data_IF_242699748761
#
_entry.id   IF_242699748761
#
_cell.length_a   1.000
_cell.length_b   1.000
_cell.length_c   1.000
_cell.angle_alpha   90.00
_cell.angle_beta   90.00
_cell.angle_gamma   90.00
#
_symmetry.space_group_name_H-M   'P 1'
#
loop_
_entity.id
_entity.type
_entity.pdbx_description
1 polymer ?
#
# COMPACT_ATOMS: atom_id res chain seq x y z
N UNK A 1 -8.69 -23.55 3.19
CA UNK A 1 -7.70 -24.26 3.45
C UNK A 1 -7.10 -23.25 4.74
N UNK A 2 -6.53 -22.10 3.95
CA UNK A 2 -5.93 -21.65 5.34
C UNK A 2 -6.68 -20.65 6.40
N UNK A 3 -8.01 -20.71 6.52
CA UNK A 3 -9.00 -20.70 7.41
C UNK A 3 -9.06 -22.06 8.55
N UNK A 4 -8.46 -23.03 8.14
CA UNK A 4 -9.25 -23.90 9.03
C UNK A 4 -8.04 -25.13 9.04
N UNK A 5 -6.92 -24.89 8.57
CA UNK A 5 -5.79 -26.00 8.70
C UNK A 5 -5.23 -25.41 9.45
N UNK A 6 -5.16 -26.45 11.29
CA UNK A 6 -3.87 -25.98 12.25
C UNK A 6 -2.76 -26.40 12.19
N UNK A 7 -2.35 -27.08 11.36
CA UNK A 7 -1.02 -27.27 10.80
C UNK A 7 -0.32 -26.42 9.72
N UNK A 8 0.03 -25.18 9.97
CA UNK A 8 0.65 -24.24 9.85
C UNK A 8 2.03 -24.05 8.92
N UNK A 9 2.89 -25.52 9.32
CA UNK A 9 3.77 -26.05 8.63
C UNK A 9 3.73 -26.54 7.72
N UNK A 10 2.45 -27.53 7.56
CA UNK A 10 2.18 -28.29 6.31
C UNK A 10 1.98 -27.30 5.51
N UNK A 11 1.35 -26.09 5.67
CA UNK A 11 0.58 -25.63 4.76
C UNK A 11 1.48 -24.05 4.12
N UNK A 12 2.88 -24.10 4.78
CA UNK A 12 4.10 -23.59 4.28
C UNK A 12 4.55 -24.43 4.01
N UNK A 13 5.28 -25.41 3.73
CA UNK A 13 6.03 -26.40 3.24
C UNK A 13 5.06 -26.50 1.80
N UNK A 14 3.61 -27.07 1.71
CA UNK A 14 3.31 -27.58 0.94
C UNK A 14 2.19 -26.50 -0.15
N UNK A 15 2.12 -25.21 0.40
CA UNK A 15 1.43 -24.61 -0.52
C UNK A 15 1.99 -23.05 -0.85
N UNK A 16 2.78 -22.63 0.26
CA UNK A 16 3.54 -21.21 0.29
C UNK A 16 5.28 -21.57 -0.11
N UNK A 17 6.06 -22.03 -0.08
CA UNK A 17 6.71 -22.90 -0.57
C UNK A 17 6.82 -22.90 -2.30
N UNK A 18 5.55 -23.69 -2.71
CA UNK A 18 5.38 -23.53 -3.62
C UNK A 18 4.90 -22.30 -5.16
N UNK A 19 4.33 -21.56 -4.10
CA UNK A 19 3.87 -20.38 -4.57
C UNK A 19 4.98 -18.91 -4.77
N UNK A 20 6.10 -19.07 -4.00
CA UNK A 20 7.00 -18.35 -3.82
C UNK A 20 8.59 -19.14 -4.46
N UNK A 21 8.19 -20.13 -5.36
CA UNK A 21 8.93 -20.86 -6.21
C UNK A 21 9.50 -19.19 -7.35
N UNK A 22 10.80 -18.93 -7.46
CA UNK A 22 11.18 -17.82 -8.51
C UNK A 22 10.62 -17.77 -10.00
N UNK A 23 10.26 -19.39 -10.40
CA UNK A 23 9.95 -19.18 -11.69
C UNK A 23 8.38 -18.65 -11.41
N UNK A 24 7.38 -18.84 -10.54
CA UNK A 24 6.29 -19.03 -10.43
C UNK A 24 5.67 -17.85 -9.46
N UNK A 25 6.40 -16.94 -8.83
CA UNK A 25 6.22 -16.29 -7.80
C UNK A 25 5.38 -15.03 -8.64
N UNK A 26 6.27 -14.24 -9.52
CA UNK A 26 5.48 -13.63 -10.25
C UNK A 26 4.13 -13.65 -11.37
N UNK A 27 3.89 -14.42 -11.68
CA UNK A 27 3.13 -15.42 -12.57
C UNK A 27 1.57 -15.30 -11.50
N UNK A 28 2.14 -15.59 -10.24
CA UNK A 28 1.01 -15.41 -9.58
C UNK A 28 0.36 -14.12 -8.71
N UNK A 29 1.63 -13.38 -8.54
CA UNK A 29 1.29 -12.32 -8.35
C UNK A 29 0.48 -11.07 -9.28
N UNK A 30 1.06 -11.64 -10.30
CA UNK A 30 -0.01 -10.69 -11.72
C UNK A 30 -1.09 -11.42 -12.02
N UNK A 31 -1.62 -12.28 -11.55
CA UNK A 31 -2.15 -13.20 -12.13
C UNK A 31 -3.72 -12.46 -11.15
N UNK A 32 -5.19 -12.56 -12.18
CA UNK A 32 -6.73 -11.91 -11.33
C UNK A 32 -7.08 -12.62 -10.04
N UNK A 33 -6.34 -13.72 -9.75
CA UNK A 33 -6.92 -14.63 -8.88
C UNK A 33 -5.75 -15.14 -8.08
N UNK A 34 -4.61 -15.34 -8.72
CA UNK A 34 -3.09 -15.31 -7.93
C UNK A 34 -2.92 -14.70 -6.82
N UNK A 35 -3.11 -12.81 -7.32
CA UNK A 35 -2.31 -12.25 -5.97
C UNK A 35 -3.24 -12.05 -4.57
N UNK A 36 -5.27 -12.88 -5.11
CA UNK A 36 -6.16 -12.08 -4.03
C UNK A 36 -5.50 -13.96 -2.92
N UNK A 37 -4.59 -14.38 -3.36
CA UNK A 37 -4.50 -16.08 -2.77
C UNK A 37 -3.18 -15.29 -1.57
N UNK A 38 -1.99 -14.62 -2.32
CA UNK A 38 -1.01 -13.70 -1.15
C UNK A 38 -1.87 -12.72 -0.72
N UNK A 39 -2.60 -11.59 -1.33
CA UNK A 39 -3.59 -11.00 0.14
C UNK A 39 -3.74 -12.26 1.06
N UNK A 40 -4.55 -12.89 0.72
CA UNK A 40 -5.82 -13.59 2.02
C UNK A 40 -4.18 -14.48 3.05
N UNK A 41 -3.21 -14.46 2.00
CA UNK A 41 -1.54 -15.16 3.17
C UNK A 41 -1.32 -14.11 3.87
N UNK A 42 -1.56 -12.77 3.71
CA UNK A 42 -0.41 -11.52 3.90
C UNK A 42 -1.33 -11.08 5.09
N UNK A 43 -2.89 -10.75 4.54
CA UNK A 43 -3.65 -9.36 5.14
C UNK A 43 -4.61 -10.72 6.24
N UNK A 44 -4.68 -11.74 5.73
CA UNK A 44 -5.96 -12.78 6.46
C UNK A 44 -7.53 -12.31 5.73
N UNK A 45 -8.30 -12.82 7.11
CA UNK A 45 -9.60 -13.39 5.89
C UNK A 45 -10.42 -11.43 6.07
N UNK A 46 -10.50 -10.81 7.64
CA UNK A 46 -11.08 -9.96 7.87
C UNK A 46 -10.55 -8.03 6.69
N UNK A 47 -9.15 -8.34 6.46
CA UNK A 47 -9.05 -7.16 5.92
C UNK A 47 -8.81 -7.68 4.24
N UNK A 48 -8.83 -8.97 3.59
CA UNK A 48 -9.19 -9.77 2.54
C UNK A 48 -10.76 -8.99 1.81
N UNK A 49 -11.68 -8.53 2.99
CA UNK A 49 -13.05 -8.06 2.23
C UNK A 49 -12.68 -6.79 0.92
N UNK A 50 -11.64 -6.26 1.28
CA UNK A 50 -10.91 -5.26 0.60
C UNK A 50 -10.31 -5.38 -1.08
N UNK A 51 -10.53 -7.08 -1.17
CA UNK A 51 -9.81 -7.23 -2.60
C UNK A 51 -10.90 -8.76 -2.81
N UNK A 52 -11.74 -9.18 -1.77
CA UNK A 52 -12.32 -9.98 -2.44
C UNK A 52 -14.15 -9.72 -2.78
N UNK A 53 -14.37 -9.90 -3.87
CA UNK A 53 -16.34 -9.87 -3.70
C UNK A 53 -16.96 -10.55 -2.33
N UNK A 54 -18.08 -9.98 -2.18
CA UNK A 54 -19.05 -10.03 -1.84
C UNK A 54 -19.41 -11.78 -1.83
N UNK A 55 -20.14 -11.95 -2.63
CA UNK A 55 -20.09 -13.68 -2.85
C UNK A 55 -18.89 -14.25 -2.36
N UNK A 56 -17.72 -14.42 -3.01
CA UNK A 56 -16.76 -14.76 -2.10
C UNK A 56 -16.48 -14.81 -0.85
N UNK A 57 -17.12 -13.80 -0.03
CA UNK A 57 -16.98 -13.68 1.19
C UNK A 57 -17.92 -14.27 1.98
N UNK A 58 -18.83 -14.29 1.29
CA UNK A 58 -20.01 -15.02 2.02
C UNK A 58 -20.11 -16.25 1.45
N UNK A 59 -19.43 -16.76 0.80
CA UNK A 59 -19.09 -18.53 0.34
C UNK A 59 -18.22 -18.88 1.62
N UNK A 60 -16.88 -17.82 2.00
CA UNK A 60 -16.16 -18.49 3.23
C UNK A 60 -16.84 -18.48 4.14
N UNK A 61 -17.61 -17.66 4.77
CA UNK A 61 -18.21 -17.52 5.81
C UNK A 61 -19.46 -19.11 6.15
N UNK A 62 -20.05 -19.37 5.21
CA UNK A 62 -20.61 -21.13 4.88
C UNK A 62 -19.88 -21.64 5.93
N UNK A 63 -18.09 -21.92 5.38
CA UNK A 63 -17.02 -22.99 5.75
C UNK A 63 -16.79 -22.57 7.78
N UNK A 64 -17.57 -21.41 8.50
CA UNK A 64 -16.79 -21.42 10.00
C UNK A 64 -17.79 -22.01 10.74
N UNK A 65 -18.83 -22.29 10.97
CA UNK A 65 -19.52 -23.15 11.53
C UNK A 65 -18.69 -24.82 11.66
N UNK A 66 -18.08 -25.30 10.32
CA UNK A 66 -17.58 -26.43 10.75
C UNK A 66 -15.91 -26.20 11.07
N UNK A 67 -15.66 -24.40 10.50
CA UNK A 67 -14.11 -24.07 10.95
C UNK A 67 -13.72 -23.94 12.96
N UNK A 68 -14.83 -23.77 13.66
CA UNK A 68 -15.52 -24.01 15.07
C UNK A 68 -15.59 -25.15 15.76
N UNK A 69 -15.74 -26.08 14.53
CA UNK A 69 -16.00 -27.49 15.19
C UNK A 69 -14.42 -28.38 15.12
N UNK A 70 -13.74 -28.21 14.06
CA UNK A 70 -12.40 -28.72 13.35
C UNK A 70 -11.01 -28.17 13.68
N UNK A 71 -11.39 -26.67 13.79
CA UNK A 71 -10.08 -26.22 13.62
C UNK A 71 -10.13 -25.77 15.00
N UNK A 72 -8.68 -26.04 15.97
CA UNK A 72 -8.55 -25.77 17.09
C UNK A 72 -7.30 -24.63 17.22
N UNK A 73 -7.17 -24.22 16.32
CA UNK A 73 -5.80 -23.08 16.20
C UNK A 73 -6.46 -21.85 16.44
N UNK A 74 -6.91 -20.39 16.99
CA UNK A 74 -6.95 -19.68 17.10
C UNK A 74 -6.76 -18.78 15.58
N UNK A 75 -7.47 -18.34 14.71
CA UNK A 75 -7.66 -17.62 13.90
C UNK A 75 -6.71 -16.68 13.52
N UNK A 76 -6.54 -15.92 14.41
CA UNK A 76 -5.11 -14.74 14.32
C UNK A 76 -3.96 -15.14 14.41
N UNK A 77 -3.55 -16.45 15.31
CA UNK A 77 -2.26 -16.92 15.52
C UNK A 77 -1.94 -17.68 14.25
N UNK A 78 -3.33 -18.18 13.44
CA UNK A 78 -2.93 -19.14 12.47
C UNK A 78 -2.69 -18.11 11.28
N UNK A 79 -3.40 -16.79 10.88
CA UNK A 79 -3.01 -16.18 10.24
C UNK A 79 -1.85 -15.41 10.39
N UNK A 80 -1.25 -14.88 11.21
CA UNK A 80 0.19 -14.46 12.06
C UNK A 80 1.41 -15.55 11.39
N UNK A 81 1.14 -16.97 11.87
CA UNK A 81 1.79 -17.70 11.46
C UNK A 81 2.13 -17.52 9.85
N UNK A 82 1.09 -17.74 9.27
CA UNK A 82 1.10 -17.77 7.50
C UNK A 82 1.62 -16.57 6.82
N UNK A 83 1.21 -15.50 7.51
CA UNK A 83 2.26 -14.01 7.33
C UNK A 83 3.15 -14.02 7.28
N UNK A 84 4.31 -14.31 8.75
CA UNK A 84 5.30 -14.93 8.84
C UNK A 84 6.10 -15.30 7.27
N UNK A 85 5.66 -16.61 7.30
CA UNK A 85 6.09 -17.55 6.25
C UNK A 85 5.68 -16.99 5.25
N UNK A 86 5.34 -15.69 4.80
CA UNK A 86 4.99 -15.62 3.47
C UNK A 86 5.98 -14.13 2.86
N UNK A 87 6.00 -13.54 3.91
CA UNK A 87 6.55 -12.10 4.33
C UNK A 87 7.67 -12.30 3.86
N UNK A 88 8.74 -12.85 4.34
CA UNK A 88 10.23 -12.95 3.96
C UNK A 88 10.37 -12.86 2.47
N UNK A 89 9.40 -13.52 1.25
CA UNK A 89 9.67 -13.73 0.08
C UNK A 89 9.36 -12.56 -0.41
N UNK A 90 7.97 -12.14 0.18
CA UNK A 90 7.61 -10.58 -0.45
C UNK A 90 8.30 -9.45 -0.38
N UNK A 91 8.94 -9.56 0.95
CA UNK A 91 10.02 -8.53 0.92
C UNK A 91 11.13 -8.38 0.60
N UNK A 92 11.86 -9.43 0.29
CA UNK A 92 12.70 -9.79 -0.40
C UNK A 92 13.01 -9.47 -2.34
N UNK A 93 11.64 -9.89 -2.81
CA UNK A 93 11.13 -9.92 -4.40
C UNK A 93 10.99 -7.95 -4.06
N UNK A 94 10.41 -7.75 -3.12
CA UNK A 94 9.96 -6.15 -3.68
C UNK A 94 11.53 -5.20 -3.16
N UNK A 95 12.43 -5.86 -2.38
CA UNK A 95 13.60 -4.92 -2.73
C UNK A 95 14.55 -5.41 -4.07
N UNK A 96 14.37 -6.76 -4.90
CA UNK A 96 15.16 -6.88 -5.74
C UNK A 96 14.66 -6.00 -6.99
N UNK A 97 12.81 -6.03 -7.00
CA UNK A 97 12.28 -5.53 -8.03
C UNK A 97 10.87 -4.35 -7.86
N UNK A 98 11.73 -3.32 -7.29
CA UNK A 98 10.71 -2.22 -6.99
C UNK A 98 9.69 -1.88 -7.66
N UNK A 99 10.65 -1.28 -8.84
CA UNK A 99 9.42 -1.15 -9.61
C UNK A 99 8.68 -1.44 -10.41
N UNK A 100 8.87 -3.34 -11.02
CA UNK A 100 7.79 -3.96 -11.34
C UNK A 100 6.76 -4.73 -10.16
N UNK A 101 7.18 -4.09 -8.96
CA UNK A 101 5.83 -4.03 -7.81
C UNK A 101 4.99 -3.28 -8.49
N UNK A 102 5.29 -2.35 -9.05
CA UNK A 102 3.95 -1.45 -9.78
C UNK A 102 3.81 -1.06 -10.90
N UNK A 103 4.02 -2.11 -11.25
CA UNK A 103 3.47 -2.99 -12.91
C UNK A 103 2.26 -2.67 -13.25
N UNK A 104 1.53 -2.98 -12.43
CA UNK A 104 -0.20 -3.15 -12.35
C UNK A 104 -0.59 -2.94 -11.27
N UNK A 105 -2.42 -3.08 -11.35
CA UNK A 105 -3.19 -2.91 -10.10
C UNK A 105 -2.36 -4.04 -9.05
N UNK A 106 -2.81 -5.63 -9.66
CA UNK A 106 -2.81 -6.71 -8.37
C UNK A 106 -1.09 -6.72 -7.66
N UNK A 107 -0.26 -6.53 -8.60
CA UNK A 107 1.24 -5.93 -7.56
C UNK A 107 1.22 -5.21 -7.09
N UNK A 108 0.71 -3.96 -7.05
CA UNK A 108 0.99 -2.63 -6.54
C UNK A 108 -0.36 -2.81 -5.16
N UNK A 109 -1.31 -3.62 -5.40
CA UNK A 109 -2.34 -4.14 -3.92
C UNK A 109 -1.32 -4.72 -3.23
N UNK A 110 -0.54 -6.13 -3.92
CA UNK A 110 0.31 -6.97 -2.89
C UNK A 110 1.46 -5.93 -1.94
N UNK A 111 2.40 -5.23 -3.12
CA UNK A 111 2.67 -4.00 -2.57
C UNK A 111 2.65 -3.29 -1.39
N UNK A 112 1.75 -2.67 -1.38
CA UNK A 112 0.92 -1.87 -0.22
C UNK A 112 0.73 -2.47 0.81
N UNK A 113 0.46 -3.81 1.18
CA UNK A 113 0.29 -4.87 1.95
C UNK A 113 1.44 -5.19 2.72
N UNK A 114 2.24 -5.46 1.72
CA UNK A 114 3.94 -6.03 2.08
C UNK A 114 4.34 -4.54 3.23
N UNK A 115 4.20 -3.74 2.74
CA UNK A 115 5.01 -2.59 3.42
C UNK A 115 3.83 -2.01 4.71
N UNK A 116 2.92 -2.27 4.16
CA UNK A 116 2.05 -1.96 5.85
C UNK A 116 2.08 -3.03 6.79
N UNK A 117 1.78 -4.73 6.27
CA UNK A 117 1.51 -5.46 7.32
C UNK A 117 2.50 -6.80 6.98
N UNK A 118 2.88 -6.80 6.34
CA UNK A 118 4.31 -7.92 6.32
C UNK A 118 5.04 -7.48 7.43
N UNK A 119 5.66 -9.05 8.00
CA UNK A 119 6.64 -9.12 8.70
C UNK A 119 8.22 -8.71 8.42
N UNK A 120 8.47 -7.88 8.74
CA UNK A 120 9.82 -7.23 8.32
C UNK A 120 9.93 -5.98 9.21
N UNK A 121 11.43 -5.46 9.74
CA UNK A 121 11.42 -4.24 11.05
C UNK A 121 11.49 -3.21 9.61
N UNK A 122 11.91 -2.02 9.75
CA UNK A 122 11.40 -0.66 9.15
C UNK A 122 13.15 -0.93 8.80
N UNK A 123 14.23 -1.00 9.06
CA UNK A 123 15.50 -1.15 8.70
C UNK A 123 15.17 -2.62 7.69
N UNK A 124 14.67 -3.53 7.73
CA UNK A 124 14.84 -4.29 6.10
C UNK A 124 14.18 -3.77 5.16
N UNK A 125 12.66 -2.52 5.42
CA UNK A 125 12.03 -2.15 4.60
C UNK A 125 12.51 -0.86 3.65
N UNK A 126 13.72 -0.82 4.44
CA UNK A 126 14.02 0.78 4.15
C UNK A 126 14.87 1.13 2.67
N UNK A 127 15.46 -0.26 2.31
CA UNK A 127 16.14 -0.13 1.23
C UNK A 127 15.01 -0.27 0.15
N UNK A 128 13.51 -0.76 0.16
CA UNK A 128 12.03 -0.51 -0.64
C UNK A 128 11.40 0.87 -0.80
N UNK A 129 11.82 1.43 0.40
CA UNK A 129 10.92 2.80 0.82
C UNK A 129 12.32 3.90 0.19
N UNK A 130 12.98 3.73 0.19
CA UNK A 130 15.08 4.74 -0.46
C UNK A 130 14.35 4.63 -2.46
N UNK A 131 13.95 2.84 -2.71
CA UNK A 131 14.20 2.98 -4.28
C UNK A 131 12.64 3.53 -4.92
N UNK A 132 11.66 3.61 -3.88
CA UNK A 132 10.44 4.16 -4.82
C UNK A 132 10.71 5.43 -4.83
N UNK A 133 10.90 6.88 -4.56
CA UNK A 133 11.10 8.00 -4.84
C UNK A 133 11.80 7.84 -6.22
N UNK A 134 13.11 7.10 -6.17
CA UNK A 134 14.07 7.02 -7.53
C UNK A 134 13.22 7.00 -8.70
N UNK A 135 11.68 5.99 -8.58
CA UNK A 135 11.05 5.92 -9.51
C UNK A 135 9.99 7.07 -10.11
N UNK A 136 10.22 8.36 -9.77
CA UNK A 136 9.44 9.65 -10.21
C UNK A 136 10.17 10.22 -11.16
N UNK A 137 11.57 9.76 -11.37
CA UNK A 137 12.61 10.38 -12.25
C UNK A 137 12.57 11.78 -12.05
N UNK A 138 13.95 12.44 -12.75
CA UNK A 138 14.87 13.71 -12.54
C UNK A 138 13.48 15.11 -13.37
N UNK A 139 12.75 14.45 -13.83
CA UNK A 139 11.07 15.23 -14.66
C UNK A 139 10.13 15.22 -14.10
N UNK A 140 9.32 16.49 -14.35
CA UNK A 140 7.76 16.38 -14.55
C UNK A 140 7.32 15.88 -15.64
N UNK A 141 7.99 15.79 -16.71
CA UNK A 141 7.69 15.26 -18.37
C UNK A 141 8.06 14.11 -18.36
N UNK A 142 8.57 12.83 -17.55
CA UNK A 142 8.57 11.73 -18.07
C UNK A 142 7.55 11.14 -17.47
N UNK A 143 6.41 10.25 -19.23
CA UNK A 143 5.65 9.36 -18.37
C UNK A 143 5.35 8.48 -17.53
N UNK A 144 6.64 8.07 -17.04
CA UNK A 144 6.71 7.22 -16.73
C UNK A 144 6.68 7.50 -14.87
N UNK A 145 6.38 8.69 -14.81
CA UNK A 145 6.47 9.27 -13.30
C UNK A 145 5.24 8.84 -12.66
N UNK A 146 5.74 7.99 -11.24
CA UNK A 146 4.10 7.32 -10.38
C UNK A 146 4.10 8.72 -9.74
N UNK A 147 4.57 9.77 -9.41
CA UNK A 147 3.50 10.33 -8.98
C UNK A 147 2.10 10.82 -10.21
N UNK A 148 2.37 10.56 -11.37
CA UNK A 148 1.59 11.06 -12.38
C UNK A 148 0.45 9.83 -12.57
N UNK A 149 0.93 8.52 -12.14
CA UNK A 149 0.31 7.44 -12.81
C UNK A 149 -0.64 7.04 -11.45
N UNK A 150 -1.22 5.92 -11.98
CA UNK A 150 -2.26 4.89 -10.52
C UNK A 150 -1.33 4.79 -9.27
N UNK A 151 -0.38 4.73 -9.68
CA UNK A 151 0.84 4.70 -7.92
C UNK A 151 0.59 6.19 -7.09
N UNK A 152 0.40 6.97 -7.58
CA UNK A 152 -0.17 8.11 -6.60
C UNK A 152 -0.89 7.77 -5.64
N UNK A 153 -1.69 6.76 -5.26
CA UNK A 153 -2.83 6.15 -4.33
C UNK A 153 -1.54 5.24 -3.44
N UNK A 154 -0.95 4.63 -4.23
CA UNK A 154 0.26 3.76 -3.33
C UNK A 154 1.26 4.67 -2.63
N UNK A 155 1.26 6.07 -2.96
CA UNK A 155 2.39 6.87 -2.66
C UNK A 155 1.93 7.46 -1.45
N UNK A 156 0.89 7.74 -1.51
CA UNK A 156 -0.47 8.51 -0.33
C UNK A 156 -0.55 7.64 0.62
N UNK A 157 -0.99 6.23 0.03
CA UNK A 157 -1.37 5.31 1.15
C UNK A 157 0.20 5.34 2.27
N UNK A 158 1.51 5.49 1.73
CA UNK A 158 2.90 4.89 2.12
C UNK A 158 3.06 6.31 3.15
N UNK A 159 2.75 7.57 3.01
CA UNK A 159 3.35 8.82 3.64
C UNK A 159 2.39 8.67 4.68
N UNK A 160 1.04 7.74 4.65
CA UNK A 160 0.08 8.26 5.58
C UNK A 160 0.41 7.17 6.24
N UNK A 161 0.84 6.21 5.97
CA UNK A 161 1.36 4.53 6.61
C UNK A 161 0.28 3.64 7.34
N UNK A 162 -0.87 3.92 6.43
CA UNK A 162 -2.48 3.21 6.34
C UNK A 162 -2.84 3.52 5.20
N UNK A 163 -4.16 2.91 5.10
CA UNK A 163 -5.14 3.58 4.13
C UNK A 163 -6.39 4.48 4.12
N UNK A 164 -6.83 5.02 4.02
CA UNK A 164 -7.75 6.37 3.76
C UNK A 164 -8.80 6.41 5.02
N UNK A 165 -9.63 7.00 5.49
CA UNK A 165 -10.11 6.97 6.76
C UNK A 165 -11.73 7.00 6.20
N UNK A 166 -12.23 6.13 6.51
CA UNK A 166 -13.71 6.02 6.35
C UNK A 166 -14.45 7.33 6.70
N UNK A 167 -15.63 7.59 5.73
CA UNK A 167 -16.37 8.65 6.14
C UNK A 167 -16.70 8.97 7.51
N UNK A 168 -16.81 7.70 8.55
CA UNK A 168 -17.35 7.61 9.85
C UNK A 168 -16.10 8.60 10.88
N UNK A 169 -14.78 8.80 10.03
CA UNK A 169 -13.70 9.43 10.81
C UNK A 169 -12.83 8.41 11.24
N UNK A 170 -12.88 6.93 11.44
CA UNK A 170 -12.30 5.60 12.57
C UNK A 170 -11.42 4.90 10.93
N UNK A 171 -10.37 5.32 11.32
CA UNK A 171 -9.24 4.31 10.91
C UNK A 171 -9.30 2.71 11.22
N UNK A 172 -9.60 1.80 9.62
CA UNK A 172 -9.85 0.49 10.25
C UNK A 172 -8.77 -0.12 10.62
N UNK A 173 -7.67 0.60 10.34
CA UNK A 173 -6.14 -0.21 10.47
C UNK A 173 -5.63 0.89 11.40
N UNK A 174 -4.38 0.38 12.29
CA UNK A 174 -3.91 0.93 12.77
C UNK A 174 -2.29 1.71 11.51
N UNK A 175 -1.85 2.70 11.81
CA UNK A 175 -1.36 3.64 11.81
C UNK A 175 0.25 2.48 11.55
N UNK A 176 0.93 2.70 10.69
CA UNK A 176 2.44 2.00 10.33
C UNK A 176 3.49 2.76 9.78
N UNK A 177 3.97 3.76 11.35
CA UNK A 177 5.56 4.12 11.19
C UNK A 177 6.41 4.13 10.14
N UNK A 178 6.30 4.49 8.98
CA UNK A 178 6.82 3.69 7.46
C UNK A 178 8.39 4.98 7.57
N UNK A 179 8.12 6.27 8.03
CA UNK A 179 9.03 7.40 7.54
C UNK A 179 9.55 7.28 6.21
N UNK A 180 8.13 7.56 5.79
CA UNK A 180 8.11 7.42 4.13
C UNK A 180 8.18 8.82 3.36
N UNK A 181 7.78 9.86 4.32
CA UNK A 181 7.37 11.46 3.87
C UNK A 181 8.66 12.30 3.54
N UNK A 182 9.44 12.09 4.38
CA UNK A 182 10.70 12.92 4.38
C UNK A 182 11.57 12.24 2.94
N UNK A 183 11.74 10.83 3.00
CA UNK A 183 12.07 10.29 1.21
C UNK A 183 11.46 10.49 0.48
N UNK A 184 10.42 10.99 0.31
CA UNK A 184 9.62 11.35 -0.49
C UNK A 184 9.76 12.27 -1.26
N UNK A 185 9.37 13.50 -0.26
CA UNK A 185 9.44 14.71 -0.14
C UNK A 185 10.66 15.47 -0.37
N UNK A 186 11.89 14.59 -0.31
CA UNK A 186 13.04 15.08 -1.05
C UNK A 186 13.35 15.06 -2.22
N UNK A 187 12.79 13.64 -2.69
CA UNK A 187 12.78 13.84 -4.39
C UNK A 187 11.97 14.77 -5.11
N UNK A 188 10.61 15.18 -4.11
CA UNK A 188 10.00 15.85 -5.08
C UNK A 188 10.01 17.17 -5.15
N UNK A 189 10.80 17.68 -4.15
CA UNK A 189 10.79 19.09 -3.66
C UNK A 189 10.66 20.40 -4.69
N UNK A 190 11.35 20.38 -5.53
CA UNK A 190 11.88 21.08 -6.76
C UNK A 190 10.19 21.33 -7.56
N UNK A 191 9.35 20.40 -7.61
CA UNK A 191 8.35 20.13 -8.09
C UNK A 191 6.72 19.97 -7.75
N UNK A 192 7.13 20.29 -5.95
CA UNK A 192 5.95 20.08 -5.30
C UNK A 192 4.51 21.01 -5.59
N UNK A 193 5.12 22.21 -6.30
CA UNK A 193 3.85 23.17 -6.62
C UNK A 193 3.30 22.56 -7.79
N UNK A 194 3.88 22.02 -8.70
CA UNK A 194 3.22 21.22 -9.77
C UNK A 194 2.56 20.10 -9.37
N UNK A 195 2.87 19.00 -8.80
CA UNK A 195 2.03 17.90 -8.28
C UNK A 195 1.14 18.54 -7.48
N UNK A 196 1.23 19.80 -6.63
CA UNK A 196 0.01 20.39 -5.52
C UNK A 196 -1.10 20.54 -7.11
N UNK A 197 -0.75 21.27 -7.57
CA UNK A 197 -1.62 21.59 -8.66
C UNK A 197 -2.06 20.54 -9.79
N UNK A 198 -1.86 19.28 -9.60
CA UNK A 198 -2.29 18.50 -10.76
C UNK A 198 -3.70 17.56 -10.04
N UNK A 199 -4.12 17.19 -10.79
CA UNK A 199 -5.81 16.50 -10.36
C UNK A 199 -5.51 15.41 -9.45
N UNK A 200 -4.44 14.89 -9.55
CA UNK A 200 -4.23 13.02 -9.28
C UNK A 200 -3.14 13.77 -7.80
N UNK A 201 -1.94 13.57 -8.47
CA UNK A 201 -0.47 13.95 -7.51
C UNK A 201 -1.03 14.71 -6.39
N UNK A 202 -1.93 15.95 -6.29
CA UNK A 202 -2.30 16.94 -5.55
C UNK A 202 -2.63 16.02 -4.03
N UNK A 203 -3.24 15.19 -4.11
CA UNK A 203 -3.48 14.13 -2.73
C UNK A 203 -2.12 13.33 -2.26
N UNK A 204 -1.38 13.34 -2.94
CA UNK A 204 -0.12 12.69 -2.23
C UNK A 204 0.77 13.87 -1.47
N UNK A 205 0.51 15.37 -2.54
CA UNK A 205 1.20 16.75 -1.38
C UNK A 205 0.04 17.01 -0.11
N UNK A 206 -0.95 16.60 -0.39
CA UNK A 206 -1.97 16.74 0.73
C UNK A 206 -1.21 15.76 2.09
N UNK A 207 -1.39 14.56 1.92
CA UNK A 207 -0.49 13.63 2.68
C UNK A 207 0.64 14.16 3.10
N UNK A 208 1.26 14.46 2.49
CA UNK A 208 2.57 15.71 2.91
C UNK A 208 2.79 16.57 3.87
N UNK A 209 1.82 17.33 3.80
CA UNK A 209 0.93 18.74 4.59
C UNK A 209 0.73 18.13 5.51
N UNK A 210 -0.12 16.81 5.73
CA UNK A 210 -0.59 16.31 6.67
C UNK A 210 0.06 15.94 7.79
N UNK A 211 1.51 15.39 7.17
CA UNK A 211 2.17 14.56 7.86
C UNK A 211 3.35 15.10 9.05
N UNK A 212 3.21 14.88 10.01
CA UNK A 212 4.13 15.43 10.96
C UNK A 212 5.49 15.47 10.66
N UNK A 213 6.22 14.74 9.79
CA UNK A 213 8.00 14.80 9.84
C UNK A 213 7.84 15.82 8.47
N UNK A 214 7.07 16.46 7.30
CA UNK A 214 7.24 17.32 6.66
C UNK A 214 6.30 18.12 6.26
N UNK A 215 5.07 17.91 7.17
CA UNK A 215 3.80 19.26 6.84
C UNK A 215 4.44 21.08 7.44
N UNK A 216 4.91 21.24 7.89
CA UNK A 216 5.53 22.85 8.44
C UNK A 216 6.35 23.07 6.88
N UNK A 217 7.41 22.19 6.36
CA UNK A 217 7.99 22.86 5.56
C UNK A 217 7.33 22.53 3.94
N UNK A 218 6.26 21.48 4.08
CA UNK A 218 5.63 21.55 2.48
C UNK A 218 4.90 22.54 2.66
N UNK A 219 4.04 23.41 4.07
CA UNK A 219 3.46 24.47 4.23
C UNK A 219 3.90 25.30 3.60
N UNK A 220 5.39 25.77 4.28
CA UNK A 220 6.28 27.26 3.90
C UNK A 220 6.04 27.15 2.07
N UNK A 221 6.63 26.16 1.59
CA UNK A 221 6.70 26.13 -0.24
C UNK A 221 5.33 26.61 -0.54
N UNK A 222 4.25 25.62 -0.03
CA UNK A 222 2.89 25.93 -0.90
C UNK A 222 2.18 27.15 -0.38
N UNK A 223 2.63 28.31 0.87
CA UNK A 223 1.93 29.65 1.00
C UNK A 223 3.02 30.34 -0.29
N UNK A 224 4.49 30.07 -0.23
CA UNK A 224 4.60 31.20 -1.41
C UNK A 224 4.61 31.13 -3.07
N UNK A 225 3.27 30.28 -3.64
CA UNK A 225 2.50 29.86 -4.34
C UNK A 225 1.45 29.86 -4.30
N UNK A 226 0.35 30.34 -3.30
CA UNK A 226 -0.61 30.68 -2.68
C UNK A 226 -1.62 30.51 -4.21
N UNK A 227 -1.29 31.65 -5.20
CA UNK A 227 -1.99 32.37 -5.98
C UNK A 227 -2.73 30.81 -6.86
N UNK A 228 -1.13 29.91 -7.35
CA UNK A 228 -1.05 28.62 -8.30
C UNK A 228 -2.13 28.05 -7.76
N UNK A 229 -2.43 27.62 -6.58
CA UNK A 229 -2.97 26.79 -5.92
C UNK A 229 -4.30 27.14 -5.69
N UNK A 230 -4.51 28.32 -5.48
CA UNK A 230 -6.05 28.94 -5.55
C UNK A 230 -6.50 28.50 -6.90
N UNK A 231 -6.17 29.16 -7.87
CA UNK A 231 -6.57 28.73 -9.64
C UNK A 231 -6.55 27.19 -9.67
N UNK A 232 -5.53 26.31 -9.36
CA UNK A 232 -6.03 24.99 -9.16
C UNK A 232 -6.98 24.21 -8.48
N UNK A 233 -6.94 25.22 -7.41
CA UNK A 233 -8.46 24.83 -6.71
C UNK A 233 -9.74 24.92 -7.02
N UNK A 234 -9.90 25.67 -7.98
CA UNK A 234 -10.73 26.69 -8.29
C UNK A 234 -11.51 25.68 -9.79
N UNK A 235 -10.66 24.85 -10.33
CA UNK A 235 -11.01 24.62 -11.61
C UNK A 235 -11.89 22.96 -10.94
N UNK A 236 -11.62 22.10 -10.09
CA UNK A 236 -12.03 21.19 -9.48
C UNK A 236 -12.69 21.48 -8.25
N UNK A 237 -13.98 21.62 -7.30
CA UNK A 237 -13.70 21.31 -5.96
C UNK A 237 -14.32 19.58 -5.42
N UNK A 238 -13.34 18.91 -6.12
CA UNK A 238 -12.97 17.54 -5.82
C UNK A 238 -11.52 17.50 -5.57
N UNK A 239 -10.94 17.88 -6.27
CA UNK A 239 -9.16 17.98 -6.29
C UNK A 239 -8.90 18.35 -5.05
N UNK A 240 -7.41 17.41 -5.03
CA UNK A 240 -6.44 17.42 -4.15
C UNK A 240 -5.95 19.35 -3.73
N UNK A 241 -5.69 19.91 -4.85
CA UNK A 241 -5.69 21.14 -4.48
C UNK A 241 -6.25 21.75 -3.81
N UNK A 242 -7.75 21.54 -3.54
CA UNK A 242 -8.93 22.51 -2.67
C UNK A 242 -8.66 22.18 -1.34
N UNK A 243 -8.56 20.56 -1.24
CA UNK A 243 -8.49 19.88 0.58
C UNK A 243 -6.85 20.62 0.72
N UNK A 244 -5.64 20.83 -0.29
CA UNK A 244 -4.66 21.69 0.15
C UNK A 244 -4.76 22.93 0.79
N UNK A 245 -5.67 23.93 0.20
CA UNK A 245 -6.18 24.90 0.22
C UNK A 245 -6.86 25.07 1.67
N UNK A 246 -7.72 24.37 1.80
CA UNK A 246 -8.43 24.34 3.31
C UNK A 246 -7.53 24.00 4.68
N UNK A 247 -5.99 23.26 3.93
CA UNK A 247 -5.25 23.00 5.42
C UNK A 247 -4.04 24.22 5.50
N UNK A 248 -3.83 25.06 4.38
CA UNK A 248 -2.74 26.29 4.32
C UNK A 248 -3.31 27.17 5.58
#
# INVERSE_FOLDING_TARGET
>A
ALDVVDDTVSVTKYIIDQIVKPNVFKTIMQDKFGHRVILYLLVGRERSKMYLSFDTFQLLEKGDEMRAKTSKKDPVIRTNELRKAISPALINYAKENTAEMLSNTYMTQIFCETLLCGEATIEEKRTILENIPALIGDTSSNENNIMLTYANRFLKILVQGQYQRLDNGQYKDKRVELHFAPLLFKSIKKDIIFYACDASASFVILALLQDNETGSDVRKILMKSLPKIEQAAAKDIKSGSRFILKKL
#
